data_IF_448719904193
#
_entry.id   IF_448719904193
#
_cell.length_a   1.000
_cell.length_b   1.000
_cell.length_c   1.000
_cell.angle_alpha   90.00
_cell.angle_beta   90.00
_cell.angle_gamma   90.00
#
_symmetry.space_group_name_H-M   'P 1'
#
loop_
_entity.id
_entity.type
_entity.pdbx_description
1 polymer ?
#
# COMPACT_ATOMS: atom_id res chain seq x y z
N UNK A 1 14.22 13.39 16.66
CA UNK A 1 14.25 12.40 15.73
C UNK A 1 12.82 11.79 16.23
N UNK A 2 11.82 12.18 15.07
CA UNK A 2 10.96 11.69 15.58
C UNK A 2 10.87 10.10 15.00
N UNK A 3 10.25 9.49 15.97
CA UNK A 3 9.81 7.38 15.98
C UNK A 3 8.75 7.43 15.40
N UNK A 4 7.88 6.64 14.79
CA UNK A 4 6.90 6.43 14.24
C UNK A 4 6.40 4.64 14.98
N UNK A 5 5.19 4.40 15.06
CA UNK A 5 5.07 3.23 15.09
C UNK A 5 3.48 3.03 14.51
N UNK A 6 3.60 1.86 14.30
CA UNK A 6 2.69 1.73 13.23
C UNK A 6 2.02 0.60 13.46
N UNK A 7 0.76 -0.19 12.77
CA UNK A 7 0.19 -1.79 12.64
C UNK A 7 -1.08 -1.62 12.12
N UNK A 8 -1.59 -2.40 11.12
CA UNK A 8 -2.35 -2.89 9.53
C UNK A 8 -2.90 -4.28 10.21
N UNK A 9 -4.29 -4.18 10.19
CA UNK A 9 -5.03 -5.38 9.85
C UNK A 9 -6.59 -5.22 9.22
N UNK A 10 -6.64 -6.67 8.70
CA UNK A 10 -7.92 -6.66 7.89
C UNK A 10 -8.68 -7.44 8.34
N UNK A 11 -10.06 -7.35 8.61
CA UNK A 11 -10.98 -8.20 9.09
C UNK A 11 -12.00 -8.16 8.16
N UNK A 12 -12.96 -10.05 7.33
CA UNK A 12 -14.05 -9.62 6.77
C UNK A 12 -14.94 -8.77 7.83
N UNK A 13 -16.18 -8.59 6.68
CA UNK A 13 -17.30 -7.71 7.66
C UNK A 13 -18.31 -8.99 7.80
N UNK A 14 -19.11 -8.61 8.50
CA UNK A 14 -20.01 -9.95 8.85
C UNK A 14 -21.18 -10.16 7.50
N UNK A 15 -21.32 -9.69 6.61
CA UNK A 15 -21.54 -10.68 5.56
C UNK A 15 -20.65 -11.46 4.66
N UNK A 16 -19.33 -10.73 4.83
CA UNK A 16 -18.79 -11.86 4.57
C UNK A 16 -17.98 -13.09 5.20
N UNK A 17 -18.61 -12.73 6.57
CA UNK A 17 -17.90 -14.39 7.58
C UNK A 17 -19.56 -15.24 7.13
N UNK A 18 -20.52 -14.68 7.06
CA UNK A 18 -21.61 -15.55 7.01
C UNK A 18 -21.91 -16.77 5.92
N UNK A 19 -21.12 -15.73 4.67
CA UNK A 19 -20.88 -16.43 3.00
C UNK A 19 -19.85 -16.96 3.34
N UNK A 20 -19.05 -17.35 4.29
CA UNK A 20 -17.82 -18.17 4.25
C UNK A 20 -17.06 -17.00 3.43
N UNK A 21 -16.76 -15.68 2.92
CA UNK A 21 -15.69 -15.31 2.11
C UNK A 21 -14.77 -15.00 2.55
N UNK A 22 -13.53 -15.17 2.38
CA UNK A 22 -12.15 -14.47 2.61
C UNK A 22 -12.66 -12.81 2.62
N UNK A 23 -11.89 -12.42 4.24
CA UNK A 23 -11.67 -11.12 3.32
C UNK A 23 -10.94 -10.68 2.45
N UNK A 24 -11.64 -9.37 1.76
CA UNK A 24 -11.30 -8.86 -0.03
C UNK A 24 -10.50 -8.13 0.05
N UNK A 25 -9.86 -7.46 1.30
CA UNK A 25 -9.28 -6.35 1.51
C UNK A 25 -8.17 -6.58 2.13
N UNK A 26 -6.77 -5.81 1.56
CA UNK A 26 -5.26 -6.32 2.42
C UNK A 26 -5.03 -4.88 2.88
N UNK A 27 -4.10 -4.88 4.02
CA UNK A 27 -3.52 -3.31 4.28
C UNK A 27 -1.66 -4.05 4.66
N UNK A 28 -1.13 -3.10 4.80
CA UNK A 28 0.54 -3.38 5.43
C UNK A 28 0.62 -2.00 5.48
N UNK A 29 1.51 -2.14 6.58
CA UNK A 29 2.60 -1.32 7.16
C UNK A 29 3.99 -1.63 7.51
N UNK A 30 4.94 -0.87 7.32
CA UNK A 30 6.11 -0.65 7.54
C UNK A 30 7.26 0.59 7.57
N UNK A 31 7.92 0.53 8.68
CA UNK A 31 8.49 1.67 9.00
C UNK A 31 9.81 2.20 8.72
N UNK A 32 10.25 0.91 8.00
CA UNK A 32 11.80 1.60 7.68
C UNK A 32 12.31 0.81 6.04
N UNK A 33 12.74 1.44 5.02
CA UNK A 33 13.65 2.44 5.59
C UNK A 33 12.89 3.84 5.71
N UNK A 34 11.28 3.75 5.67
CA UNK A 34 10.30 5.02 5.29
C UNK A 34 9.23 4.77 5.99
N UNK A 35 8.65 5.40 6.74
CA UNK A 35 6.92 5.22 7.27
C UNK A 35 6.42 5.03 5.71
N UNK A 36 5.54 3.82 5.85
CA UNK A 36 4.29 3.73 5.05
C UNK A 36 3.49 3.14 5.14
N UNK A 37 2.47 3.50 4.76
CA UNK A 37 0.91 2.57 5.19
C UNK A 37 0.14 2.21 3.83
N UNK A 38 0.02 0.80 3.68
CA UNK A 38 -1.09 0.98 2.33
C UNK A 38 -2.48 0.10 2.81
N UNK A 39 -3.76 0.62 1.62
CA UNK A 39 -4.88 -0.56 2.34
C UNK A 39 -5.58 -0.68 0.85
N UNK A 40 -5.84 -1.79 0.42
CA UNK A 40 -6.04 -2.14 -0.72
C UNK A 40 -7.86 -3.13 -0.78
N UNK A 41 -8.39 -2.52 -1.81
CA UNK A 41 -10.21 -2.65 -1.25
C UNK A 41 -9.77 -3.87 -2.71
N UNK A 42 -10.26 -5.09 -2.51
CA UNK A 42 -10.53 -6.19 -3.28
C UNK A 42 -12.01 -6.04 -4.28
N UNK A 43 -12.14 -6.60 -5.57
CA UNK A 43 -13.31 -6.58 -5.97
C UNK A 43 -13.80 -7.02 -5.71
N UNK A 44 -15.19 -7.13 -4.95
CA UNK A 44 -15.92 -7.86 -4.08
C UNK A 44 -17.11 -8.77 -4.56
N UNK A 45 -17.24 -8.64 -6.07
CA UNK A 45 -17.70 -9.57 -7.37
C UNK A 45 -16.65 -10.59 -7.65
N UNK A 46 -15.61 -10.30 -7.68
CA UNK A 46 -14.38 -11.34 -8.04
C UNK A 46 -14.05 -12.36 -7.20
N UNK A 47 -13.54 -13.01 -7.92
CA UNK A 47 -13.72 -14.84 -7.00
C UNK A 47 -12.50 -14.88 -6.15
N UNK A 48 -11.12 -13.96 -6.69
CA UNK A 48 -10.13 -14.40 -5.98
C UNK A 48 -9.16 -12.86 -5.71
N UNK A 49 -10.27 -11.85 -5.33
CA UNK A 49 -10.05 -10.89 -5.16
C UNK A 49 -9.23 -10.20 -4.05
N UNK A 50 -9.62 -10.97 -2.64
CA UNK A 50 -8.30 -11.19 -1.95
C UNK A 50 -6.60 -11.69 -2.21
N UNK A 51 -6.80 -12.20 -2.72
CA UNK A 51 -5.58 -12.80 -3.43
C UNK A 51 -4.80 -11.18 -4.33
N UNK A 52 -5.36 -10.88 -5.04
CA UNK A 52 -5.49 -9.29 -5.65
C UNK A 52 -4.96 -8.42 -4.41
N UNK A 53 -6.02 -8.57 -4.13
CA UNK A 53 -5.50 -7.14 -3.00
C UNK A 53 -3.99 -7.80 -2.29
N UNK A 54 -3.71 -8.48 -1.65
CA UNK A 54 -2.30 -9.17 -1.17
C UNK A 54 -1.56 -8.96 -2.01
N UNK A 55 -1.42 -9.00 -3.23
CA UNK A 55 -0.83 -8.90 -4.24
C UNK A 55 -0.34 -7.87 -4.82
N UNK A 56 -1.29 -6.89 -4.55
CA UNK A 56 -1.00 -5.72 -4.52
C UNK A 56 -0.13 -4.80 -3.59
N UNK A 57 -0.77 -5.02 -2.60
CA UNK A 57 0.09 -4.57 -1.18
C UNK A 57 1.79 -5.03 -0.78
N UNK A 58 1.66 -6.55 -1.50
CA UNK A 58 3.51 -6.54 -1.78
C UNK A 58 4.12 -6.50 -3.02
N UNK A 59 3.58 -6.37 -3.91
CA UNK A 59 3.96 -5.07 -5.17
C UNK A 59 4.83 -4.05 -4.58
N UNK A 60 3.49 -3.02 -4.13
CA UNK A 60 3.95 -1.81 -3.39
C UNK A 60 5.34 -1.51 -2.42
N UNK A 61 5.24 -2.48 -1.86
CA UNK A 61 5.90 -2.53 -0.64
C UNK A 61 7.70 -2.96 -1.68
N UNK A 62 7.43 -4.27 -2.70
CA UNK A 62 8.59 -4.15 -3.29
C UNK A 62 9.36 -3.24 -4.11
N UNK A 63 7.90 -2.25 -4.76
CA UNK A 63 8.35 -1.11 -5.62
C UNK A 63 9.48 0.36 -4.90
N UNK A 64 8.58 0.05 -3.80
CA UNK A 64 8.90 1.34 -2.52
C UNK A 64 10.53 0.82 -2.17
N UNK A 65 10.72 -0.18 -2.17
CA UNK A 65 12.13 -0.88 -1.90
C UNK A 65 13.15 -0.55 -2.88
N UNK A 66 13.03 -0.68 -4.39
CA UNK A 66 13.42 -0.64 -5.26
C UNK A 66 13.87 0.89 -5.60
N UNK A 67 12.99 1.65 -5.20
CA UNK A 67 12.58 3.01 -5.39
C UNK A 67 13.04 4.53 -4.48
N UNK A 68 13.88 3.42 -3.43
CA UNK A 68 14.02 3.90 -2.16
C UNK A 68 15.02 5.56 -2.72
N UNK A 69 15.90 5.63 -3.80
CA UNK A 69 16.83 6.78 -3.79
C UNK A 69 15.49 8.04 -3.98
N UNK A 70 15.09 7.24 -5.59
CA UNK A 70 13.83 8.52 -5.74
C UNK A 70 13.53 9.18 -4.75
N UNK A 71 12.72 8.34 -3.56
CA UNK A 71 11.46 8.64 -2.62
C UNK A 71 12.33 9.13 -1.45
N UNK A 72 13.83 9.11 -1.81
CA UNK A 72 14.28 9.86 -0.52
C UNK A 72 14.97 11.54 -1.36
N UNK A 73 14.37 11.41 -2.59
CA UNK A 73 15.27 12.67 -3.45
C UNK A 73 13.44 13.60 -3.27
N UNK A 74 12.45 12.95 -3.54
CA UNK A 74 11.07 13.74 -3.55
C UNK A 74 10.45 14.13 -2.47
N UNK A 75 10.85 13.42 -1.23
CA UNK A 75 10.46 13.05 0.16
C UNK A 75 10.92 14.43 0.74
N UNK A 76 12.15 14.25 1.04
CA UNK A 76 13.46 14.46 1.72
C UNK A 76 13.79 16.08 1.34
N UNK A 77 13.81 16.32 0.29
CA UNK A 77 14.67 17.52 0.24
C UNK A 77 14.33 18.57 -0.93
N UNK A 78 13.31 18.47 -1.86
CA UNK A 78 12.63 18.86 -3.05
C UNK A 78 11.36 19.44 -3.08
N UNK A 79 11.09 20.11 -3.43
CA UNK A 79 9.81 21.21 -3.49
C UNK A 79 9.19 20.22 -4.30
N UNK A 80 7.46 20.23 -4.12
CA UNK A 80 6.41 18.74 -4.76
C UNK A 80 6.48 20.18 -5.78
N UNK A 81 6.02 19.49 -7.29
CA UNK A 81 5.17 20.35 -7.76
C UNK A 81 4.56 19.32 -9.18
N UNK A 82 3.62 19.49 -9.51
CA UNK A 82 3.11 19.11 -10.24
C UNK A 82 3.43 18.16 -11.11
N UNK A 83 4.49 18.38 -12.05
CA UNK A 83 5.91 17.17 -12.56
C UNK A 83 6.47 16.54 -12.11
N UNK A 84 6.36 16.49 -10.91
CA UNK A 84 7.21 15.71 -9.48
C UNK A 84 5.94 15.13 -9.46
N UNK A 85 5.23 15.10 -9.14
CA UNK A 85 3.95 14.01 -8.44
C UNK A 85 3.43 13.20 -9.44
N UNK A 86 3.47 14.05 -10.98
CA UNK A 86 3.15 12.74 -12.04
C UNK A 86 3.90 12.06 -12.25
N UNK A 87 5.47 12.39 -12.37
CA UNK A 87 6.58 11.44 -12.36
C UNK A 87 6.53 10.07 -11.35
N UNK A 88 6.83 10.39 -10.17
CA UNK A 88 6.39 9.70 -9.03
C UNK A 88 5.32 8.82 -9.23
N UNK A 89 3.77 9.08 -9.70
CA UNK A 89 2.92 7.96 -9.98
C UNK A 89 2.79 7.57 -11.43
N UNK A 90 3.27 7.82 -12.27
CA UNK A 90 3.78 7.09 -13.34
C UNK A 90 4.91 5.87 -12.85
N UNK A 91 5.71 6.12 -12.02
CA UNK A 91 7.00 5.08 -11.92
C UNK A 91 6.38 3.96 -10.73
N UNK A 92 5.04 4.39 -9.83
CA UNK A 92 4.41 3.83 -9.65
C UNK A 92 3.40 2.53 -10.09
N UNK A 93 3.20 2.94 -11.18
CA UNK A 93 1.86 2.17 -12.25
C UNK A 93 3.06 1.35 -12.98
#
# INVERSE_FOLDING_TARGET
>A
MNSFRGFAVSVPGNGHIRREIPCQDASGVWLAPRPCLIVCDGRGSARYSHYGAQAAVKAFRSQCAVMEDLLAAVLDGEKWNDNRWLRFCNLMI
#
